data_IF_201686471745
#
_entry.id   IF_201686471745
#
_cell.length_a   1.000
_cell.length_b   1.000
_cell.length_c   1.000
_cell.angle_alpha   90.00
_cell.angle_beta   90.00
_cell.angle_gamma   90.00
#
_symmetry.space_group_name_H-M   'P 1'
#
loop_
_entity.id
_entity.type
_entity.pdbx_description
1 polymer ?
#
# COMPACT_ATOMS: atom_id res chain seq x y z
N UNK A 1 -7.22 -19.05 -87.15
CA UNK A 1 -7.17 -17.53 -86.64
C UNK A 1 -7.47 -17.98 -85.70
N UNK A 2 -7.13 -17.11 -84.33
CA UNK A 2 -7.31 -17.54 -82.91
C UNK A 2 -8.51 -17.54 -82.43
N UNK A 3 -8.90 -17.63 -81.04
CA UNK A 3 -9.59 -17.77 -80.05
C UNK A 3 -10.00 -16.57 -79.36
N UNK A 4 -10.81 -16.65 -78.74
CA UNK A 4 -11.45 -15.21 -77.86
C UNK A 4 -12.60 -16.00 -77.14
N UNK A 5 -12.34 -16.34 -75.86
CA UNK A 5 -12.62 -15.93 -74.38
C UNK A 5 -13.39 -15.41 -73.81
N UNK A 6 -13.74 -16.55 -72.83
CA UNK A 6 -15.05 -15.73 -71.73
C UNK A 6 -14.41 -14.88 -71.11
N UNK A 7 -15.65 -14.10 -70.67
CA UNK A 7 -15.63 -13.03 -69.71
C UNK A 7 -15.42 -13.52 -68.27
N UNK A 8 -14.61 -13.68 -67.62
CA UNK A 8 -14.71 -13.71 -65.70
C UNK A 8 -14.83 -12.74 -65.61
N UNK A 9 -16.04 -12.58 -64.91
CA UNK A 9 -16.24 -11.16 -63.74
C UNK A 9 -15.41 -11.69 -62.39
N UNK A 10 -14.43 -10.55 -62.30
CA UNK A 10 -13.49 -11.20 -60.74
C UNK A 10 -14.75 -10.16 -59.94
N UNK A 11 -15.18 -11.03 -58.88
CA UNK A 11 -15.51 -10.38 -57.70
C UNK A 11 -14.72 -9.96 -57.18
N UNK A 12 -14.75 -8.80 -57.08
CA UNK A 12 -13.62 -8.43 -56.07
C UNK A 12 -14.29 -8.67 -54.75
N UNK A 13 -13.69 -9.71 -53.60
CA UNK A 13 -13.76 -10.30 -52.03
C UNK A 13 -13.11 -9.02 -51.73
N UNK A 14 -14.12 -8.30 -51.01
CA UNK A 14 -13.87 -7.05 -50.01
C UNK A 14 -12.77 -8.32 -49.10
N UNK A 15 -12.19 -8.23 -48.14
CA UNK A 15 -11.36 -8.81 -46.97
C UNK A 15 -12.33 -7.94 -45.82
N UNK A 16 -13.06 -8.66 -45.00
CA UNK A 16 -14.27 -8.06 -44.26
C UNK A 16 -13.15 -7.92 -42.99
N UNK A 17 -12.48 -6.56 -42.40
CA UNK A 17 -11.74 -5.99 -41.35
C UNK A 17 -12.36 -6.75 -40.06
N UNK A 18 -12.20 -7.66 -39.72
CA UNK A 18 -12.84 -7.96 -38.27
C UNK A 18 -12.03 -7.38 -37.00
N UNK A 19 -12.90 -6.41 -36.59
CA UNK A 19 -12.90 -5.60 -35.57
C UNK A 19 -12.88 -6.22 -34.19
N UNK A 20 -12.01 -6.35 -33.53
CA UNK A 20 -12.38 -6.79 -32.36
C UNK A 20 -12.12 -5.77 -30.88
N UNK A 21 -12.17 -5.68 -29.68
CA UNK A 21 -12.42 -4.52 -28.73
C UNK A 21 -12.25 -5.56 -27.39
N UNK A 22 -11.03 -4.80 -26.74
CA UNK A 22 -10.89 -5.42 -25.10
C UNK A 22 -11.24 -3.77 -24.05
N UNK A 23 -11.41 -4.62 -23.25
CA UNK A 23 -11.74 -3.59 -22.20
C UNK A 23 -10.74 -4.09 -20.79
N UNK A 24 -9.99 -2.95 -20.21
CA UNK A 24 -9.04 -3.12 -19.00
C UNK A 24 -10.00 -2.08 -17.54
N UNK A 25 -9.45 -3.04 -16.82
CA UNK A 25 -10.64 -1.85 -15.29
C UNK A 25 -9.80 -2.40 -14.38
N UNK A 26 -9.41 -1.54 -13.45
CA UNK A 26 -8.34 -1.46 -12.53
C UNK A 26 -9.74 -1.44 -11.32
N UNK A 27 -10.05 -2.42 -10.22
CA UNK A 27 -10.15 -2.37 -8.88
C UNK A 27 -9.47 -1.60 -8.21
N UNK A 28 -10.24 -1.11 -7.35
CA UNK A 28 -9.34 -0.36 -6.19
C UNK A 28 -10.19 -1.04 -5.00
N UNK A 29 -9.18 -1.48 -3.88
CA UNK A 29 -9.31 -1.80 -2.59
C UNK A 29 -8.89 -1.29 -1.16
N UNK A 30 -9.92 -0.86 -0.57
CA UNK A 30 -9.02 0.60 0.99
C UNK A 30 -9.30 -0.34 2.04
N UNK A 31 -8.55 -0.19 2.53
CA UNK A 31 -8.44 -0.53 4.41
C UNK A 31 -8.22 0.73 5.22
N UNK A 32 -8.62 1.10 6.46
CA UNK A 32 -7.80 1.59 7.54
C UNK A 32 -7.78 0.50 8.86
N UNK A 33 -6.49 0.36 9.07
CA UNK A 33 -5.99 0.13 10.42
C UNK A 33 -5.36 0.78 11.48
N UNK A 34 -5.93 0.63 13.12
CA UNK A 34 -5.30 1.38 14.11
C UNK A 34 -4.42 0.19 15.08
N UNK A 35 -3.71 0.81 15.10
CA UNK A 35 -2.54 -0.06 15.82
C UNK A 35 -2.26 1.17 17.28
N UNK A 36 -3.12 0.12 18.23
CA UNK A 36 -2.52 1.19 19.73
C UNK A 36 -1.82 0.05 20.35
N UNK A 37 -0.73 0.98 20.84
CA UNK A 37 0.30 0.30 21.80
C UNK A 37 0.12 1.04 23.34
N UNK A 38 -0.66 -0.11 23.55
CA UNK A 38 -0.89 0.24 24.99
C UNK A 38 0.57 0.07 26.36
N UNK A 39 0.99 0.95 27.26
CA UNK A 39 2.21 0.84 27.79
C UNK A 39 3.89 1.44 27.22
N UNK A 40 3.38 2.51 26.46
CA UNK A 40 3.99 2.46 25.47
C UNK A 40 5.72 2.85 25.90
N UNK A 41 5.71 3.42 27.48
CA UNK A 41 6.98 3.75 28.25
C UNK A 41 7.39 2.39 28.70
N UNK A 42 7.15 1.26 28.65
CA UNK A 42 7.58 -0.43 28.67
C UNK A 42 8.21 -1.22 27.53
N UNK A 43 7.89 -0.26 26.13
CA UNK A 43 8.20 -1.14 25.33
C UNK A 43 9.78 -0.47 24.79
N UNK A 44 10.08 0.86 25.72
CA UNK A 44 10.86 1.70 25.56
C UNK A 44 12.37 0.54 25.92
N UNK A 45 13.84 0.56 25.52
CA UNK A 45 14.48 -0.45 26.31
C UNK A 45 14.99 -1.61 25.64
N UNK A 46 13.84 -1.36 24.34
CA UNK A 46 14.08 -3.34 24.31
C UNK A 46 15.46 -3.45 23.03
N UNK A 47 16.07 -2.35 22.65
CA UNK A 47 17.20 -2.32 22.05
C UNK A 47 16.60 -1.67 20.47
N UNK A 48 18.08 -1.18 19.78
CA UNK A 48 18.04 -0.82 18.21
C UNK A 48 17.07 -1.57 17.19
N UNK A 49 16.74 -1.31 16.10
CA UNK A 49 16.19 -2.35 15.41
C UNK A 49 15.23 -3.46 16.02
N UNK A 50 14.96 -3.10 17.52
CA UNK A 50 13.61 -4.25 17.89
C UNK A 50 12.60 -3.52 17.78
N UNK A 51 11.27 -4.38 17.15
CA UNK A 51 10.25 -3.57 16.95
C UNK A 51 8.73 -4.33 17.90
N UNK A 52 7.99 -3.89 17.75
CA UNK A 52 5.98 -4.15 18.21
C UNK A 52 6.01 -4.31 16.99
N UNK A 53 5.05 -5.26 16.64
CA UNK A 53 4.44 -5.59 15.06
C UNK A 53 2.81 -5.63 15.59
N UNK A 54 1.79 -4.83 15.05
CA UNK A 54 0.58 -4.88 15.17
C UNK A 54 -0.58 -6.09 14.39
N UNK A 55 -1.32 -6.84 14.84
CA UNK A 55 -2.43 -7.54 13.96
C UNK A 55 -2.22 -7.80 12.98
N UNK A 56 -2.33 -8.16 12.19
CA UNK A 56 -2.99 -8.77 10.33
C UNK A 56 -3.85 -7.99 10.14
N UNK A 57 -3.94 -7.28 9.11
CA UNK A 57 -5.27 -6.78 8.69
C UNK A 57 -4.79 -7.15 6.92
N UNK A 58 -6.51 -6.86 5.79
CA UNK A 58 -6.42 -7.65 5.01
C UNK A 58 -6.83 -6.70 3.89
N UNK A 59 -5.90 -6.17 2.67
CA UNK A 59 -6.58 -5.27 1.72
C UNK A 59 -6.29 -6.30 0.71
N UNK A 60 -7.44 -6.12 -0.99
CA UNK A 60 -7.49 -6.74 -2.06
C UNK A 60 -6.66 -8.41 -1.59
N UNK A 61 -6.80 -8.82 -0.55
CA UNK A 61 -6.72 -10.43 -0.77
C UNK A 61 -5.33 -11.01 -0.31
N UNK A 62 -4.43 -9.58 0.56
CA UNK A 62 -3.08 -9.47 0.82
C UNK A 62 -3.21 -8.76 2.51
N UNK A 63 -2.12 -9.30 3.25
CA UNK A 63 -2.25 -9.38 4.62
C UNK A 63 -0.99 -8.47 5.23
N UNK A 64 -1.24 -7.10 5.38
CA UNK A 64 -0.63 -6.63 6.35
C UNK A 64 0.11 -6.53 7.54
N UNK A 65 0.61 -5.87 7.85
CA UNK A 65 1.07 -5.43 9.31
C UNK A 65 1.92 -4.04 9.70
N UNK A 66 1.62 -3.72 10.47
CA UNK A 66 2.72 -2.10 10.88
C UNK A 66 3.63 -2.37 11.56
N UNK A 67 5.32 -2.06 11.61
CA UNK A 67 6.22 -2.24 12.75
C UNK A 67 5.74 -1.11 13.00
N UNK A 68 6.38 -0.91 14.81
CA UNK A 68 7.13 0.13 15.26
C UNK A 68 8.19 -0.14 16.22
N UNK A 69 9.35 0.06 15.76
CA UNK A 69 11.10 0.66 16.54
C UNK A 69 10.51 1.20 17.27
N UNK A 70 10.45 1.44 18.51
CA UNK A 70 11.15 2.44 19.86
C UNK A 70 11.86 2.90 19.88
N UNK A 71 13.07 2.27 20.20
CA UNK A 71 14.36 2.38 20.31
C UNK A 71 15.36 3.13 18.80
N UNK A 72 14.35 3.11 17.94
CA UNK A 72 15.26 3.47 16.54
C UNK A 72 15.52 2.23 15.70
N UNK A 73 15.82 2.62 14.35
CA UNK A 73 16.50 1.71 13.69
C UNK A 73 17.45 1.37 12.42
N UNK A 74 18.29 1.10 12.17
CA UNK A 74 19.62 1.22 11.61
C UNK A 74 21.02 2.34 12.04
N UNK A 75 20.68 2.10 13.10
CA UNK A 75 22.05 2.90 13.84
C UNK A 75 21.33 4.28 14.55
N UNK A 76 20.13 4.72 13.68
CA UNK A 76 19.21 6.10 14.29
C UNK A 76 18.30 5.75 15.65
N UNK A 77 19.36 6.11 16.84
CA UNK A 77 18.44 6.10 18.12
C UNK A 77 17.46 7.04 18.65
N UNK A 78 17.74 8.54 17.98
CA UNK A 78 16.94 9.41 18.51
C UNK A 78 15.56 9.63 17.98
N UNK A 79 15.04 9.03 17.07
CA UNK A 79 13.86 8.91 15.97
C UNK A 79 13.26 7.07 16.28
N UNK A 80 12.36 7.41 16.76
CA UNK A 80 11.23 6.20 16.12
C UNK A 80 11.05 5.88 14.72
N UNK A 81 10.87 4.51 14.97
CA UNK A 81 10.24 3.97 13.06
C UNK A 81 8.99 3.15 13.25
N UNK A 82 8.43 3.83 12.07
CA UNK A 82 7.28 2.97 11.64
C UNK A 82 7.36 2.46 10.23
N UNK A 83 6.96 1.13 9.99
CA UNK A 83 7.01 0.67 8.74
C UNK A 83 5.59 -0.15 8.50
N UNK A 84 4.88 0.14 7.05
CA UNK A 84 3.64 -0.85 6.93
C UNK A 84 4.85 -2.20 5.91
N UNK A 85 4.41 -3.36 5.94
CA UNK A 85 5.18 -4.84 5.63
C UNK A 85 3.86 -5.49 4.86
N UNK A 86 3.96 -5.78 4.28
CA UNK A 86 3.44 -6.98 3.03
C UNK A 86 3.74 -8.04 4.11
N UNK A 87 2.87 -8.95 4.52
CA UNK A 87 2.84 -10.20 4.82
C UNK A 87 2.91 -11.45 3.97
N UNK A 88 1.68 -10.88 2.98
CA UNK A 88 1.36 -11.76 1.96
C UNK A 88 3.14 -12.38 1.18
N UNK A 89 3.11 -13.64 0.43
CA UNK A 89 4.61 -13.58 -0.15
C UNK A 89 3.54 -13.40 -1.97
N UNK A 90 3.48 -12.07 -2.01
CA UNK A 90 2.92 -12.01 -3.44
C UNK A 90 3.31 -10.75 -3.95
N UNK A 91 3.64 -10.12 -5.08
CA UNK A 91 4.29 -8.92 -5.73
C UNK A 91 2.24 -7.95 -5.91
N UNK A 92 2.34 -7.03 -4.41
CA UNK A 92 1.41 -5.66 -4.64
C UNK A 92 1.08 -4.58 -5.16
N UNK A 93 0.91 -3.74 -5.54
CA UNK A 93 0.94 -2.86 -5.97
C UNK A 93 -0.16 -2.07 -5.25
N UNK A 94 0.27 -1.10 -4.13
CA UNK A 94 -0.36 -0.18 -3.17
C UNK A 94 0.17 1.05 -2.67
N UNK A 95 -0.67 1.91 -2.43
CA UNK A 95 -0.04 3.47 -1.96
C UNK A 95 -0.42 2.70 -0.69
N UNK A 96 -0.11 4.24 0.56
CA UNK A 96 -0.20 4.15 1.48
C UNK A 96 -0.25 5.07 2.28
N UNK A 97 -1.11 5.93 3.72
CA UNK A 97 -0.61 6.96 4.54
C UNK A 97 -0.70 6.39 5.94
N UNK A 98 -0.16 7.01 6.58
CA UNK A 98 0.41 6.45 8.09
C UNK A 98 0.39 8.07 8.99
N UNK A 99 -0.85 7.68 9.82
CA UNK A 99 -0.46 8.66 10.57
C UNK A 99 -0.31 8.37 12.32
N UNK A 100 0.31 9.72 12.69
CA UNK A 100 0.17 9.27 14.39
C UNK A 100 -1.21 9.99 15.03
N UNK A 101 -2.46 9.37 16.05
CA UNK A 101 -3.40 9.61 16.68
C UNK A 101 -2.88 11.13 17.95
N UNK A 102 -3.14 12.37 17.36
CA UNK A 102 -3.38 13.43 18.26
C UNK A 102 -4.32 13.01 19.29
N UNK A 103 -4.53 12.18 20.51
CA UNK A 103 -5.54 12.34 21.49
C UNK A 103 -6.17 13.13 22.32
N UNK A 104 -5.54 14.67 22.09
CA UNK A 104 -5.87 15.82 22.89
C UNK A 104 -7.03 15.75 22.14
N UNK A 105 -6.69 16.33 20.65
CA UNK A 105 -7.72 16.17 19.74
C UNK A 105 -8.62 15.58 18.75
N UNK A 106 -8.35 13.99 19.00
CA UNK A 106 -8.84 12.91 18.25
C UNK A 106 -8.17 12.97 16.58
N UNK A 107 -7.52 13.91 16.42
CA UNK A 107 -6.90 14.17 14.90
C UNK A 107 -5.72 13.27 14.37
N UNK A 108 -5.87 13.11 13.45
CA UNK A 108 -4.63 11.94 12.72
C UNK A 108 -3.40 12.97 12.28
N UNK A 109 -2.44 13.15 12.80
CA UNK A 109 -1.05 13.92 12.23
C UNK A 109 -0.57 13.17 11.06
N UNK A 110 -0.71 13.50 9.35
CA UNK A 110 -0.31 12.66 8.84
C UNK A 110 1.51 12.76 8.98
N UNK A 111 2.22 11.59 9.05
CA UNK A 111 3.52 11.46 8.86
C UNK A 111 4.50 10.97 7.80
N UNK A 112 3.62 10.18 6.92
CA UNK A 112 4.11 9.74 5.73
C UNK A 112 3.05 9.56 5.00
N UNK A 113 2.69 9.74 3.77
CA UNK A 113 1.69 9.72 2.71
C UNK A 113 2.61 9.15 1.21
N UNK A 114 2.39 7.90 0.53
CA UNK A 114 2.75 7.34 -0.39
C UNK A 114 1.97 7.63 -1.42
N UNK A 115 1.34 8.58 -1.92
CA UNK A 115 0.14 8.90 -3.07
C UNK A 115 0.38 7.44 -4.16
N UNK A 116 1.50 7.67 -4.54
CA UNK A 116 1.37 6.96 -5.63
C UNK A 116 1.61 5.21 -5.47
N UNK A 117 0.89 4.72 -6.15
CA UNK A 117 0.81 3.27 -5.75
C UNK A 117 2.49 2.58 -6.02
N UNK A 118 3.40 1.97 -5.32
CA UNK A 118 4.58 1.32 -5.06
C UNK A 118 4.17 0.01 -5.56
N UNK A 119 5.26 -1.22 -5.99
CA UNK A 119 5.70 -2.54 -5.46
C UNK A 119 5.81 -2.42 -4.44
N UNK A 120 5.13 -3.66 -3.94
CA UNK A 120 5.47 -4.37 -2.38
C UNK A 120 5.53 -6.02 -2.59
N UNK A 121 6.92 -6.52 -2.63
CA UNK A 121 6.92 -8.23 -2.68
C UNK A 121 7.99 -8.48 -1.86
N UNK A 122 8.55 -9.78 -2.51
CA UNK A 122 9.56 -10.76 -1.57
C UNK A 122 10.93 -9.87 -1.54
N UNK A 123 11.30 -9.64 -2.40
CA UNK A 123 12.74 -8.31 -2.65
C UNK A 123 12.61 -7.33 -1.89
N UNK A 124 10.91 -6.22 -0.97
CA UNK A 124 10.59 -5.42 -0.69
C UNK A 124 9.24 -5.10 -0.12
N UNK A 125 9.32 -5.76 1.06
CA UNK A 125 7.84 -6.02 2.11
C UNK A 125 7.80 -4.92 2.69
N UNK A 126 8.31 -4.04 2.53
CA UNK A 126 8.71 -2.79 3.43
C UNK A 126 8.56 -1.56 2.79
N UNK A 127 7.16 -0.80 3.64
CA UNK A 127 7.12 0.82 3.07
C UNK A 127 9.08 1.47 3.18
N UNK A 128 8.77 2.90 2.63
CA UNK A 128 10.01 4.04 3.04
C UNK A 128 9.60 3.98 5.14
N UNK A 129 10.54 3.82 5.94
CA UNK A 129 10.48 4.13 7.07
C UNK A 129 10.28 5.35 6.84
N UNK A 130 9.08 5.59 8.47
CA UNK A 130 9.09 7.15 9.12
C UNK A 130 9.83 7.15 9.96
N UNK A 131 10.40 8.56 9.61
CA UNK A 131 11.36 8.99 11.02
C UNK A 131 10.44 10.17 12.06
N UNK A 132 10.54 9.75 12.71
CA UNK A 132 9.91 10.30 14.31
C UNK A 132 10.90 11.00 15.31
N UNK A 133 11.19 12.14 15.57
CA UNK A 133 11.94 12.47 16.43
C UNK A 133 11.45 12.24 17.78
N UNK A 134 12.19 11.93 18.56
CA UNK A 134 10.99 10.98 19.68
C UNK A 134 11.10 12.09 20.77
N UNK A 135 11.43 13.16 20.41
CA UNK A 135 10.86 14.55 21.34
C UNK A 135 9.50 15.05 20.54
N UNK A 136 9.67 14.92 19.40
CA UNK A 136 8.12 15.58 19.25
C UNK A 136 6.82 14.43 19.60
N UNK A 137 7.44 13.40 19.53
CA UNK A 137 6.35 12.69 19.86
C UNK A 137 6.05 11.89 21.53
N UNK A 138 7.21 12.67 22.44
CA UNK A 138 6.39 11.89 23.50
C UNK A 138 6.89 13.73 24.30
N UNK A 139 6.63 14.48 23.53
CA UNK A 139 6.33 16.28 24.59
C UNK A 139 5.14 15.95 24.56
N UNK A 140 4.68 16.07 26.28
CA UNK A 140 3.13 16.51 26.68
C UNK A 140 2.23 17.13 25.87
N UNK A 141 2.53 17.90 25.45
CA UNK A 141 2.16 19.31 25.21
C UNK A 141 1.66 18.83 23.44
N UNK A 142 1.98 17.97 22.68
CA UNK A 142 2.13 17.47 21.50
C UNK A 142 1.01 16.23 21.13
N UNK A 143 0.28 15.64 22.80
CA UNK A 143 -0.68 14.65 22.76
C UNK A 143 -0.68 13.67 21.73
N UNK A 144 0.75 12.69 21.71
CA UNK A 144 0.19 11.97 20.92
C UNK A 144 0.25 10.35 22.13
N UNK A 145 1.09 10.93 22.83
CA UNK A 145 0.92 9.86 24.04
C UNK A 145 0.55 10.52 25.23
N UNK A 146 -1.05 9.91 25.36
CA UNK A 146 -1.72 9.82 26.44
C UNK A 146 -2.37 8.64 27.41
N UNK A 147 -2.07 9.03 28.48
CA UNK A 147 -2.06 7.44 29.51
C UNK A 147 -1.36 5.88 29.42
N UNK A 148 0.15 6.78 28.57
CA UNK A 148 0.87 6.14 28.63
C UNK A 148 0.71 4.77 26.96
N UNK A 149 -0.43 5.37 26.25
CA UNK A 149 -1.05 4.83 25.02
C UNK A 149 -0.05 5.19 23.68
N UNK A 150 0.08 4.96 22.43
CA UNK A 150 0.48 5.94 21.25
C UNK A 150 -0.26 4.66 20.40
N UNK A 151 -1.21 5.73 19.52
CA UNK A 151 -1.90 5.28 18.10
C UNK A 151 -1.68 5.58 17.26
N UNK A 152 -1.08 4.84 16.58
CA UNK A 152 -0.56 4.41 15.10
C UNK A 152 -1.57 4.11 14.01
N UNK A 153 -2.35 5.10 13.28
CA UNK A 153 -3.39 4.51 11.94
C UNK A 153 -2.48 4.55 10.99
N UNK A 154 -2.91 3.39 9.97
CA UNK A 154 -2.68 3.13 8.31
C UNK A 154 -3.43 3.21 7.89
N UNK A 155 -3.82 3.47 6.50
CA UNK A 155 -4.61 3.61 5.36
C UNK A 155 -3.76 3.35 4.43
N UNK A 156 -4.34 1.76 3.42
CA UNK A 156 -3.71 0.94 2.47
C UNK A 156 -4.51 0.82 1.55
N UNK A 157 -4.44 1.25 0.47
CA UNK A 157 -5.35 1.40 -1.32
C UNK A 157 -4.37 0.68 -2.11
N UNK A 158 -4.93 -0.61 -2.62
CA UNK A 158 -4.38 -1.57 -3.33
C UNK A 158 -5.30 -1.74 -4.16
N UNK A 159 -4.20 -1.74 -5.73
CA UNK A 159 -4.98 -1.85 -6.59
C UNK A 159 -4.96 -3.36 -7.25
N UNK A 160 -5.53 -3.84 -7.79
CA UNK A 160 -6.19 -5.36 -8.22
C UNK A 160 -6.93 -4.57 -10.11
N UNK A 161 -6.12 -5.63 -10.92
CA UNK A 161 -6.30 -5.48 -12.16
C UNK A 161 -6.89 -6.74 -12.57
N UNK A 162 -8.59 -6.16 -13.11
CA UNK A 162 -9.21 -7.44 -13.94
C UNK A 162 -9.76 -7.24 -15.14
N UNK A 163 -9.38 -8.49 -16.09
CA UNK A 163 -9.86 -8.72 -17.49
C UNK A 163 -11.34 -8.71 -17.48
N UNK A 164 -11.86 -8.08 -18.22
CA UNK A 164 -13.08 -8.14 -18.46
C UNK A 164 -13.40 -8.28 -20.43
N UNK A 165 -14.06 -9.60 -20.29
CA UNK A 165 -14.26 -10.04 -21.30
C UNK A 165 -15.80 -9.82 -21.65
N UNK A 166 -16.02 -8.50 -22.58
CA UNK A 166 -16.97 -8.60 -23.58
C UNK A 166 -17.48 -9.58 -24.47
N UNK A 167 -18.61 -10.24 -24.55
CA UNK A 167 -19.24 -11.37 -25.67
C UNK A 167 -19.60 -10.20 -26.64
N UNK A 168 -19.73 -10.64 -27.86
CA UNK A 168 -19.96 -9.76 -28.55
C UNK A 168 -21.43 -9.68 -29.07
#
# INVERSE_FOLDING_TARGET
MAPVQGSSSSKRMGSECKKTASRHTTEVETSTHAFEIVGYTFKKGVGVGQFIQSGTFTVGGNDWSIRFYPDGFEGTTEHVFIFLVLMSNANVRASYHLSLVNQITGLPMSVCSETTARVFGPSNIFSQGILIARNKLETESAGYIMDNCLTIECNVLEKTSGYGVDID
#
